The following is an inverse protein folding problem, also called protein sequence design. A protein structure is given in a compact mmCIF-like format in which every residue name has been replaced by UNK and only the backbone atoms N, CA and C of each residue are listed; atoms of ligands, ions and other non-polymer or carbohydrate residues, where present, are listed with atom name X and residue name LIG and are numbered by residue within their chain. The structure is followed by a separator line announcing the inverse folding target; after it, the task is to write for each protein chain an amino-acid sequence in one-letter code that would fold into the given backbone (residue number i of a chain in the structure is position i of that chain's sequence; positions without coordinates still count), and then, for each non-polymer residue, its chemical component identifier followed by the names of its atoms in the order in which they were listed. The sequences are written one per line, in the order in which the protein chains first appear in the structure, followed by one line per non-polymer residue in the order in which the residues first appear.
data_IF_239015930827
#
_entry.id   IF_239015930827
#
_cell.length_a   1.000
_cell.length_b   1.000
_cell.length_c   1.000
_cell.angle_alpha   90.00
_cell.angle_beta   90.00
_cell.angle_gamma   90.00
#
_symmetry.space_group_name_H-M   'P 1'
#
loop_
_entity.id
_entity.type
_entity.pdbx_description
1 polymer ?
#
# COMPACT_ATOMS: atom_id res chain seq x y z
N UNK A 1 8.58 1.48 40.89
CA UNK A 1 7.02 1.41 40.72
C UNK A 1 6.72 1.38 39.45
N UNK A 2 6.11 0.75 38.86
CA UNK A 2 5.60 0.87 37.12
C UNK A 2 4.70 1.88 37.30
N UNK A 3 4.79 3.08 36.48
CA UNK A 3 3.54 3.87 36.10
C UNK A 3 2.41 3.61 35.15
N UNK A 4 2.02 2.98 36.02
CA UNK A 4 0.73 2.18 34.93
C UNK A 4 -0.39 3.16 34.97
N UNK A 5 -0.26 4.30 35.88
CA UNK A 5 -1.82 5.00 35.94
C UNK A 5 -1.41 6.08 34.89
N UNK A 6 -0.01 6.86 34.62
CA UNK A 6 0.44 7.64 33.61
C UNK A 6 0.07 7.06 32.19
N UNK A 7 0.49 5.91 32.06
CA UNK A 7 0.34 5.06 30.76
C UNK A 7 -1.14 4.96 30.74
N UNK A 8 -2.43 4.61 31.41
CA UNK A 8 -3.25 4.67 31.35
C UNK A 8 -4.05 6.13 31.08
N UNK A 9 -3.63 7.08 31.62
CA UNK A 9 -3.75 8.62 31.68
C UNK A 9 -3.37 9.61 30.16
N UNK A 10 -2.26 8.80 29.79
CA UNK A 10 -1.95 9.21 28.71
C UNK A 10 -2.53 8.41 27.22
N UNK A 11 -2.67 7.02 27.42
CA UNK A 11 -3.78 6.39 26.74
C UNK A 11 -5.06 7.13 26.12
N UNK A 12 -5.77 7.31 27.51
CA UNK A 12 -7.27 8.14 27.34
C UNK A 12 -6.97 9.26 26.21
N UNK A 13 -6.22 10.36 26.71
CA UNK A 13 -5.79 11.31 26.42
C UNK A 13 -5.44 11.28 24.48
N UNK A 14 -4.66 10.23 24.49
CA UNK A 14 -4.73 9.60 22.72
C UNK A 14 -5.70 9.54 22.36
N UNK A 15 -6.48 9.07 23.00
CA UNK A 15 -8.45 8.31 22.41
C UNK A 15 -8.74 9.36 22.07
N UNK A 16 -8.86 10.13 23.38
CA UNK A 16 -9.91 10.86 23.49
C UNK A 16 -9.45 11.99 22.16
N UNK A 17 -8.23 12.55 22.23
CA UNK A 17 -8.11 13.38 20.89
C UNK A 17 -7.95 12.41 19.45
N UNK A 18 -7.90 11.64 19.20
CA UNK A 18 -7.96 10.50 18.10
C UNK A 18 -9.49 10.54 17.53
N UNK A 19 -10.78 10.25 18.81
CA UNK A 19 -12.22 10.41 18.10
C UNK A 19 -12.48 11.71 17.91
N UNK A 20 -12.54 12.78 18.94
CA UNK A 20 -12.56 14.06 18.19
C UNK A 20 -12.02 14.67 17.15
N UNK A 21 -10.79 14.53 16.06
CA UNK A 21 -10.51 14.50 15.13
C UNK A 21 -11.33 13.90 14.19
N UNK A 22 -11.41 12.64 14.45
CA UNK A 22 -12.88 11.73 13.35
C UNK A 22 -14.00 12.61 13.47
N UNK A 23 -14.40 12.32 14.62
CA UNK A 23 -15.76 13.56 14.76
C UNK A 23 -15.68 14.43 14.09
N UNK A 24 -14.71 15.52 14.41
CA UNK A 24 -14.64 16.86 13.15
C UNK A 24 -14.73 17.12 12.03
N UNK A 25 -13.68 15.77 11.53
CA UNK A 25 -14.04 14.89 10.39
C UNK A 25 -14.75 14.77 9.48
N UNK A 26 -16.18 13.74 10.10
CA UNK A 26 -17.36 13.29 9.96
C UNK A 26 -18.45 14.26 9.76
N UNK A 27 -18.22 15.31 10.79
CA UNK A 27 -19.35 16.52 11.00
C UNK A 27 -18.80 17.44 9.49
N UNK A 28 -17.00 18.01 9.12
CA UNK A 28 -17.29 18.84 8.02
C UNK A 28 -17.58 17.87 6.91
N UNK A 29 -17.32 16.60 6.41
CA UNK A 29 -17.52 15.88 5.58
C UNK A 29 -17.98 14.21 5.47
N UNK A 30 -19.16 14.25 5.62
CA UNK A 30 -20.01 12.48 5.92
C UNK A 30 -18.97 11.70 5.05
N UNK A 31 -18.62 10.64 5.30
CA UNK A 31 -17.98 9.54 5.11
C UNK A 31 -16.51 9.49 4.80
N UNK A 32 -15.82 10.87 5.03
CA UNK A 32 -14.50 11.15 5.04
C UNK A 32 -13.39 10.58 5.86
N UNK A 33 -13.52 9.87 6.82
CA UNK A 33 -12.70 9.54 7.73
C UNK A 33 -12.89 7.54 7.22
N UNK A 34 -13.98 6.90 6.23
CA UNK A 34 -14.18 6.02 5.76
C UNK A 34 -13.04 6.15 4.30
N UNK A 35 -13.11 7.02 3.57
CA UNK A 35 -12.77 7.29 2.61
C UNK A 35 -11.37 7.43 3.22
N UNK A 36 -10.50 7.98 4.30
CA UNK A 36 -9.34 8.28 4.33
C UNK A 36 -8.61 7.19 4.35
N UNK A 37 -9.53 5.98 5.12
CA UNK A 37 -9.22 4.76 5.82
C UNK A 37 -9.18 3.73 4.00
N UNK A 38 -10.27 3.94 3.02
CA UNK A 38 -9.68 3.22 1.90
C UNK A 38 -8.88 3.24 1.40
N UNK A 39 -8.37 4.75 1.09
CA UNK A 39 -7.48 5.17 0.45
C UNK A 39 -5.81 5.10 1.41
N UNK A 40 -5.86 5.08 2.96
CA UNK A 40 -4.49 4.59 3.13
C UNK A 40 -4.25 3.10 2.85
N UNK A 41 -5.18 2.28 3.14
CA UNK A 41 -4.91 0.28 3.08
C UNK A 41 -5.10 0.24 1.67
N UNK A 42 -5.07 1.30 0.39
CA UNK A 42 -4.44 1.08 -1.37
C UNK A 42 -3.04 1.23 -1.18
N UNK A 43 -2.82 2.38 -0.27
CA UNK A 43 -1.36 2.64 -0.29
C UNK A 43 -0.26 1.88 0.50
N UNK A 44 -0.82 1.31 1.64
CA UNK A 44 -0.25 0.28 2.40
C UNK A 44 -0.10 -1.19 1.53
N UNK A 45 -0.94 -1.63 0.61
CA UNK A 45 -1.00 -2.49 -0.05
C UNK A 45 0.07 -2.57 -1.37
N UNK A 46 0.38 -1.02 -2.22
CA UNK A 46 1.25 -0.46 -2.63
C UNK A 46 2.63 -0.58 -2.24
N UNK A 47 2.70 -0.41 -1.17
CA UNK A 47 3.93 -0.64 -0.50
C UNK A 47 4.36 -1.73 -0.04
N UNK A 48 3.50 -2.52 0.08
CA UNK A 48 3.79 -3.91 0.38
C UNK A 48 4.42 -4.50 -1.14
N UNK A 49 3.55 -4.53 -2.01
CA UNK A 49 3.88 -4.81 -3.82
C UNK A 49 5.22 -4.26 -3.49
N UNK A 50 5.26 -2.86 -3.50
CA UNK A 50 6.79 -2.49 -4.13
C UNK A 50 8.08 -3.21 -3.19
N UNK A 51 7.51 -3.24 -1.94
CA UNK A 51 8.70 -4.42 -0.79
C UNK A 51 9.18 -5.79 -1.77
N UNK A 52 7.69 -6.19 -2.10
CA UNK A 52 7.96 -7.79 -2.68
C UNK A 52 8.87 -7.53 -3.59
N UNK A 53 8.65 -6.55 -4.99
CA UNK A 53 9.31 -6.48 -6.00
C UNK A 53 10.88 -6.11 -6.04
N UNK A 54 11.10 -4.99 -4.69
CA UNK A 54 12.77 -4.75 -5.08
C UNK A 54 13.54 -5.99 -4.08
N UNK A 55 12.99 -7.28 -3.26
CA UNK A 55 13.63 -7.80 -2.74
C UNK A 55 13.43 -9.19 -4.09
N UNK A 56 12.70 -9.10 -4.95
CA UNK A 56 13.01 -10.16 -5.94
C UNK A 56 13.86 -9.48 -6.90
N UNK A 57 14.30 -8.24 -7.09
CA UNK A 57 15.23 -7.65 -7.93
C UNK A 57 16.56 -8.30 -7.39
N UNK A 58 16.67 -7.85 -5.94
CA UNK A 58 17.99 -7.82 -5.21
C UNK A 58 18.25 -9.35 -5.47
N UNK A 59 17.28 -9.97 -5.37
CA UNK A 59 17.36 -11.70 -4.83
C UNK A 59 18.18 -11.92 -6.48
N UNK A 60 17.28 -11.37 -7.99
CA UNK A 60 17.95 -11.40 -9.52
C UNK A 60 19.22 -10.84 -9.53
N UNK A 61 19.96 -10.10 -8.62
CA UNK A 61 20.72 -9.02 -8.44
C UNK A 61 20.58 -8.39 -10.42
N UNK A 62 19.60 -7.87 -10.11
CA UNK A 62 18.94 -6.63 -11.25
C UNK A 62 19.92 -5.47 -11.39
N UNK A 63 19.65 -4.78 -12.35
CA UNK A 63 20.55 -3.18 -12.39
C UNK A 63 19.80 -2.51 -11.63
N UNK A 64 20.99 -1.85 -10.23
CA UNK A 64 20.21 -0.73 -9.63
C UNK A 64 19.19 0.61 -10.21
N UNK A 65 19.56 0.73 -11.06
CA UNK A 65 18.78 1.75 -11.99
C UNK A 65 17.66 1.64 -12.63
N UNK A 66 16.71 0.00 -12.39
CA UNK A 66 15.94 -0.86 -12.58
C UNK A 66 14.71 -1.02 -11.24
N UNK A 67 15.67 -0.87 -10.10
CA UNK A 67 15.30 -1.30 -8.72
C UNK A 67 14.92 0.26 -8.46
N UNK A 68 15.58 1.65 -8.23
CA UNK A 68 14.77 2.68 -8.23
C UNK A 68 13.62 2.94 -8.90
N UNK A 69 13.36 2.95 -10.65
CA UNK A 69 12.24 3.05 -10.50
C UNK A 69 11.02 2.31 -10.05
N UNK A 70 11.30 1.14 -9.44
CA UNK A 70 10.51 0.15 -8.93
C UNK A 70 10.59 0.71 -7.35
N UNK A 71 11.35 1.86 -7.13
CA UNK A 71 11.30 2.01 -5.39
C UNK A 71 9.86 2.79 -5.34
N UNK A 72 9.63 3.46 -6.42
CA UNK A 72 8.75 4.76 -6.35
C UNK A 72 7.42 4.24 -6.61
N UNK A 73 6.80 4.13 -5.40
CA UNK A 73 5.12 3.04 -5.69
C UNK A 73 4.06 3.87 -6.58
N UNK A 74 4.15 5.14 -6.59
CA UNK A 74 3.36 5.90 -7.88
C UNK A 74 4.13 5.24 -9.33
N UNK A 75 4.79 5.12 -9.51
CA UNK A 75 5.66 4.68 -11.12
C UNK A 75 4.74 3.65 -11.22
N UNK A 76 4.49 2.49 -10.37
CA UNK A 76 4.21 0.98 -11.26
C UNK A 76 3.31 0.47 -10.81
N UNK A 77 2.22 1.01 -9.89
CA UNK A 77 0.76 0.28 -9.48
C UNK A 77 -0.38 1.10 -8.72
N UNK A 78 -1.45 1.23 -9.63
CA UNK A 78 -2.78 1.62 -9.02
C UNK A 78 -3.42 0.73 -8.66
N UNK A 79 -3.33 -0.43 -7.28
CA UNK A 79 -4.25 -0.82 -6.95
C UNK A 79 -5.53 -0.10 -6.47
N UNK A 80 -6.49 -0.24 -7.59
CA UNK A 80 -7.85 0.45 -7.34
C UNK A 80 -8.63 -1.00 -6.81
N UNK A 81 -9.86 -0.21 -6.03
CA UNK A 81 -10.40 -1.26 -5.87
C UNK A 81 -11.79 -1.71 -6.99
N UNK A 82 -11.76 -2.68 -7.62
CA UNK A 82 -12.60 -3.10 -8.25
C UNK A 82 -14.20 -2.53 -8.40
N UNK A 83 -14.72 -2.23 -9.56
CA UNK A 83 -15.81 -1.84 -9.61
C UNK A 83 -17.28 -2.30 -8.75
N UNK A 84 -16.97 -3.93 -7.95
CA UNK A 84 -17.55 -4.74 -7.24
C UNK A 84 -16.78 -4.61 -5.97
N UNK A 85 -16.05 -4.00 -5.46
CA UNK A 85 -15.15 -4.04 -4.41
C UNK A 85 -14.26 -5.70 -4.18
N UNK A 86 -14.65 -6.44 -4.87
CA UNK A 86 -14.29 -7.97 -4.21
C UNK A 86 -12.99 -8.14 -4.74
N UNK A 87 -12.22 -7.59 -5.85
CA UNK A 87 -10.89 -7.36 -5.94
C UNK A 87 -9.92 -6.07 -6.09
N UNK A 88 -8.60 -5.99 -5.90
CA UNK A 88 -8.11 -5.12 -6.66
C UNK A 88 -7.36 -5.35 -8.14
N UNK A 89 -7.65 -4.42 -8.78
CA UNK A 89 -7.44 -4.45 -10.06
C UNK A 89 -6.13 -3.38 -10.38
N UNK A 90 -5.46 -3.86 -11.44
CA UNK A 90 -4.31 -2.57 -11.96
C UNK A 90 -4.96 -1.77 -12.98
N UNK A 91 -5.45 -0.62 -12.54
CA UNK A 91 -5.70 -0.26 -13.73
C UNK A 91 -4.68 0.35 -14.47
N UNK A 92 -4.44 1.09 -15.67
CA UNK A 92 -3.55 1.96 -16.70
C UNK A 92 -3.87 3.12 -16.63
N UNK A 93 -3.59 3.75 -15.83
CA UNK A 93 -3.72 5.76 -16.24
C UNK A 93 -3.44 5.70 -17.81
N UNK A 94 -4.19 5.87 -18.22
CA UNK A 94 -4.47 6.60 -19.37
C UNK A 94 -2.81 7.66 -20.05
N UNK A 95 -2.35 7.81 -18.80
CA UNK A 95 -1.55 9.24 -19.41
C UNK A 95 0.25 8.32 -18.97
N UNK A 96 -0.12 6.56 -18.60
CA UNK A 96 1.13 6.27 -18.27
C UNK A 96 1.61 5.14 -19.63
N UNK A 97 2.78 4.55 -19.65
CA UNK A 97 3.37 3.78 -20.98
C UNK A 97 2.78 2.53 -21.00
N UNK A 98 2.57 1.95 -21.86
CA UNK A 98 1.74 0.48 -22.27
C UNK A 98 3.26 -0.26 -21.92
N UNK A 99 3.95 -0.13 -22.08
CA UNK A 99 5.65 -0.75 -21.72
C UNK A 99 6.07 -0.81 -20.54
N UNK A 100 6.01 0.16 -20.19
CA UNK A 100 6.19 0.32 -18.34
C UNK A 100 5.36 -0.93 -17.73
N UNK A 101 3.72 -0.56 -18.02
CA UNK A 101 2.99 -1.50 -17.27
C UNK A 101 3.45 -3.07 -17.84
N UNK A 102 3.28 -3.37 -18.89
CA UNK A 102 3.95 -4.84 -19.29
C UNK A 102 5.54 -5.60 -18.67
N UNK A 103 6.48 -4.68 -18.47
CA UNK A 103 7.54 -4.96 -17.86
C UNK A 103 7.19 -5.18 -16.18
N UNK A 104 6.65 -4.23 -15.60
CA UNK A 104 6.11 -4.46 -14.08
C UNK A 104 5.35 -5.89 -13.85
N UNK A 105 4.37 -6.16 -14.94
CA UNK A 105 3.60 -7.23 -14.85
C UNK A 105 4.48 -8.47 -15.57
N UNK A 106 5.64 -8.31 -16.14
CA UNK A 106 6.42 -9.65 -16.03
C UNK A 106 7.05 -9.96 -14.61
N UNK A 107 7.75 -8.70 -14.03
CA UNK A 107 8.60 -8.61 -12.88
C UNK A 107 7.68 -9.59 -11.84
N UNK A 108 6.63 -9.24 -11.56
CA UNK A 108 5.26 -9.97 -11.11
C UNK A 108 5.27 -11.42 -11.22
N UNK A 109 4.80 -11.48 -12.63
CA UNK A 109 4.42 -12.81 -13.02
C UNK A 109 5.61 -13.61 -12.72
N UNK A 110 6.68 -13.30 -13.16
CA UNK A 110 7.94 -14.05 -13.08
C UNK A 110 8.02 -14.43 -11.51
N UNK A 111 7.96 -13.31 -10.41
CA UNK A 111 7.89 -13.64 -8.99
C UNK A 111 6.75 -14.76 -8.51
N UNK A 112 5.83 -14.14 -8.88
CA UNK A 112 4.70 -15.19 -8.54
C UNK A 112 4.63 -16.55 -8.96
N UNK A 113 4.98 -17.21 -10.14
CA UNK A 113 5.60 -18.25 -10.62
C UNK A 113 6.51 -18.45 -9.76
N UNK A 114 8.00 -18.36 -9.59
CA UNK A 114 9.03 -18.46 -8.58
C UNK A 114 7.94 -19.12 -6.94
N UNK A 115 7.53 -17.91 -6.41
CA UNK A 115 6.80 -18.41 -5.14
C UNK A 115 5.86 -20.21 -5.28
N UNK A 116 5.24 -20.10 -6.35
CA UNK A 116 4.88 -21.31 -6.34
C UNK A 116 5.64 -22.74 -6.07
N UNK A 117 6.79 -22.44 -6.74
CA UNK A 117 8.00 -23.30 -6.64
C UNK A 117 8.90 -23.39 -5.45
N UNK A 118 9.26 -22.77 -4.36
CA UNK A 118 9.14 -22.38 -3.24
C UNK A 118 8.75 -22.89 -2.50
N UNK A 119 7.19 -23.33 -2.26
CA UNK A 119 6.61 -23.52 -1.25
C UNK A 119 5.70 -24.92 -1.92
N UNK A 120 6.39 -25.87 -2.47
CA UNK A 120 6.37 -27.29 -2.86
C UNK A 120 7.32 -27.88 -2.44
#
# INVERSE_FOLDING_TARGET
VRNTELIIALYRNFVYHHLVRNIRKEQKTPGAVKRSLEVANVYKRRKHRRDERIKYLQMKKWNPRIASIIELPACHSDDEDSPDKSCYYRLTLSLRSANAKSFVESIDTYRDSMRQFENR
#
